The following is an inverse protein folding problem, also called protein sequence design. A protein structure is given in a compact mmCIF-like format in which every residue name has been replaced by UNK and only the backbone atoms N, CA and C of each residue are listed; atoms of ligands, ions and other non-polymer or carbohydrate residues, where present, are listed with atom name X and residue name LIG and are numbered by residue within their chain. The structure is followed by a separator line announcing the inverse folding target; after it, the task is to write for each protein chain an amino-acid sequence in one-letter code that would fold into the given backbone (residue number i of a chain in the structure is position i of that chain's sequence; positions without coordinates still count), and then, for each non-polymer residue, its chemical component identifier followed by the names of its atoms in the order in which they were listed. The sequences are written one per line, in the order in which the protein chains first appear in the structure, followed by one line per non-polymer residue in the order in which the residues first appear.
data_IF_602870825473
#
_entry.id   IF_602870825473
#
_cell.length_a   1.000
_cell.length_b   1.000
_cell.length_c   1.000
_cell.angle_alpha   90.00
_cell.angle_beta   90.00
_cell.angle_gamma   90.00
#
_symmetry.space_group_name_H-M   'P 1'
#
loop_
_entity.id
_entity.type
_entity.pdbx_description
1 polymer ?
#
# COMPACT_ATOMS: atom_id res chain seq x y z
N UNK A 1 21.28 -50.33 2.59
CA UNK A 1 21.56 -49.40 1.94
C UNK A 1 22.37 -49.27 0.37
N UNK A 2 23.34 -49.89 0.27
CA UNK A 2 24.38 -49.75 -0.37
C UNK A 2 23.80 -51.02 -1.94
N UNK A 3 22.68 -51.87 -1.63
CA UNK A 3 22.35 -52.58 -2.80
C UNK A 3 21.20 -52.18 -3.25
N UNK A 4 20.21 -51.57 -2.52
CA UNK A 4 18.98 -50.55 -3.21
C UNK A 4 19.72 -49.39 -4.21
N UNK A 5 20.61 -48.33 -3.50
CA UNK A 5 21.03 -47.37 -4.57
C UNK A 5 22.16 -47.75 -5.61
N UNK A 6 22.69 -49.31 -5.75
CA UNK A 6 23.24 -49.62 -6.92
C UNK A 6 22.36 -50.22 -8.45
N UNK A 7 20.67 -50.67 -7.41
CA UNK A 7 20.20 -51.64 -8.65
C UNK A 7 19.32 -50.15 -8.83
N UNK A 8 18.71 -48.74 -8.30
CA UNK A 8 18.31 -47.54 -8.98
C UNK A 8 19.16 -46.75 -9.79
N UNK A 9 20.73 -46.55 -9.49
CA UNK A 9 21.01 -46.32 -10.76
C UNK A 9 21.57 -46.49 -12.05
N UNK A 10 21.32 -48.21 -11.89
CA UNK A 10 21.55 -49.04 -13.13
C UNK A 10 20.32 -48.76 -13.91
N UNK A 11 19.44 -48.23 -13.27
CA UNK A 11 17.92 -48.46 -14.10
C UNK A 11 17.47 -46.75 -14.78
N UNK A 12 18.19 -45.57 -13.79
CA UNK A 12 18.22 -44.44 -14.25
C UNK A 12 19.51 -44.26 -15.41
N UNK A 13 18.97 -44.13 -16.53
CA UNK A 13 20.31 -43.17 -17.67
C UNK A 13 20.61 -42.11 -17.03
N UNK A 14 21.86 -41.74 -17.32
CA UNK A 14 22.72 -40.73 -17.07
C UNK A 14 22.13 -39.44 -16.91
N UNK A 15 21.23 -39.38 -18.32
CA UNK A 15 20.47 -37.94 -18.42
C UNK A 15 19.34 -37.50 -17.46
N UNK A 16 18.66 -38.53 -16.63
CA UNK A 16 17.69 -38.05 -15.34
C UNK A 16 18.79 -38.30 -14.08
N UNK A 17 20.11 -38.19 -14.07
CA UNK A 17 20.65 -38.46 -12.91
C UNK A 17 21.22 -36.72 -12.94
N UNK A 18 22.33 -36.33 -14.14
CA UNK A 18 21.92 -35.08 -14.47
C UNK A 18 21.04 -34.12 -14.52
N UNK A 19 19.47 -34.56 -14.97
CA UNK A 19 18.49 -33.69 -14.53
C UNK A 19 18.14 -33.71 -13.43
N UNK A 20 17.96 -34.39 -12.48
CA UNK A 20 17.78 -34.79 -11.20
C UNK A 20 19.06 -33.69 -10.10
N UNK A 21 20.42 -33.79 -10.81
CA UNK A 21 21.15 -33.12 -9.69
C UNK A 21 21.27 -31.71 -10.69
N UNK A 22 20.55 -31.28 -11.50
CA UNK A 22 20.91 -29.59 -12.26
C UNK A 22 19.28 -29.29 -11.18
N UNK A 23 17.99 -30.09 -11.33
CA UNK A 23 17.01 -29.47 -10.28
C UNK A 23 17.36 -29.57 -8.92
N UNK A 24 17.97 -30.44 -7.98
CA UNK A 24 18.59 -30.49 -7.09
C UNK A 24 19.59 -29.65 -5.92
N UNK A 25 20.35 -28.29 -6.86
CA UNK A 25 20.96 -28.01 -7.14
C UNK A 25 20.25 -26.07 -6.34
N UNK A 26 19.44 -26.20 -7.66
CA UNK A 26 18.50 -24.55 -7.27
C UNK A 26 17.57 -25.07 -6.02
N UNK A 27 17.00 -26.04 -5.67
CA UNK A 27 16.10 -26.08 -4.71
C UNK A 27 16.75 -26.57 -3.47
N UNK A 28 18.21 -26.92 -3.38
CA UNK A 28 18.87 -27.08 -1.54
C UNK A 28 19.33 -25.52 -1.57
N UNK A 29 19.30 -24.77 -2.41
CA UNK A 29 19.73 -23.23 -2.48
C UNK A 29 18.17 -22.69 -1.71
N UNK A 30 17.20 -23.10 -2.55
CA UNK A 30 16.04 -22.32 -1.80
C UNK A 30 15.59 -22.22 -0.54
N UNK A 31 15.94 -23.97 -0.13
CA UNK A 31 15.95 -24.63 1.12
C UNK A 31 16.69 -23.69 2.20
N UNK A 32 17.76 -23.60 2.12
CA UNK A 32 18.81 -23.16 3.07
C UNK A 32 18.53 -21.71 2.64
N UNK A 33 17.65 -20.70 1.89
CA UNK A 33 17.66 -19.09 2.01
C UNK A 33 16.01 -19.40 3.39
N UNK A 34 14.91 -20.56 2.36
CA UNK A 34 14.08 -20.37 3.52
C UNK A 34 14.15 -20.17 4.82
N UNK A 35 14.91 -22.11 5.56
CA UNK A 35 15.26 -21.86 6.69
C UNK A 35 15.94 -20.87 7.32
N UNK A 36 16.91 -19.95 6.92
CA UNK A 36 17.33 -18.87 7.28
C UNK A 36 16.54 -18.09 7.47
N UNK A 37 15.54 -17.93 6.52
CA UNK A 37 14.69 -16.03 6.96
C UNK A 37 13.39 -16.89 7.89
N UNK A 38 13.40 -17.85 7.76
CA UNK A 38 12.53 -18.58 9.09
C UNK A 38 12.64 -18.32 10.28
N UNK A 39 14.30 -18.61 10.77
CA UNK A 39 14.66 -18.20 11.75
C UNK A 39 14.77 -16.86 11.97
N UNK A 40 14.94 -15.91 11.16
CA UNK A 40 14.76 -14.20 11.51
C UNK A 40 13.10 -13.94 12.15
N UNK A 41 12.40 -14.75 11.55
CA UNK A 41 11.04 -14.70 11.27
C UNK A 41 10.68 -15.01 12.79
N UNK A 42 11.08 -16.08 13.47
CA UNK A 42 10.63 -16.65 14.71
C UNK A 42 11.68 -15.89 15.86
N UNK A 43 12.67 -15.36 15.47
CA UNK A 43 13.19 -14.19 16.40
C UNK A 43 12.60 -12.85 16.12
N UNK A 44 12.46 -12.73 15.55
CA UNK A 44 11.53 -10.82 15.04
C UNK A 44 9.92 -11.19 15.72
N UNK A 45 9.30 -12.13 15.82
CA UNK A 45 7.97 -12.88 16.52
C UNK A 45 8.09 -13.98 17.08
N UNK A 46 9.18 -13.69 18.62
CA UNK A 46 8.80 -14.61 19.79
C UNK A 46 7.79 -15.12 20.34
N UNK A 47 7.73 -16.39 20.21
CA UNK A 47 5.95 -16.93 20.44
C UNK A 47 5.77 -16.67 22.24
N UNK A 48 7.02 -16.72 22.64
CA UNK A 48 6.89 -15.97 24.36
C UNK A 48 6.27 -14.63 24.64
N UNK A 49 6.43 -14.04 23.73
CA UNK A 49 6.22 -12.58 23.81
C UNK A 49 4.45 -12.09 23.08
N UNK A 50 3.93 -12.98 22.52
CA UNK A 50 2.83 -13.16 21.81
C UNK A 50 1.80 -13.10 23.04
N UNK A 51 0.78 -12.50 22.83
CA UNK A 51 -0.72 -12.59 23.22
C UNK A 51 -1.30 -13.60 22.98
N UNK A 52 -1.11 -14.03 21.81
CA UNK A 52 -1.55 -15.76 21.32
C UNK A 52 -0.51 -16.37 20.68
N UNK A 53 0.17 -17.13 21.07
CA UNK A 53 1.05 -17.88 20.82
C UNK A 53 0.81 -18.52 19.35
N UNK A 54 -0.30 -19.31 19.64
CA UNK A 54 -1.23 -20.15 18.64
C UNK A 54 -1.41 -19.41 17.12
N UNK A 55 -1.90 -18.13 17.07
CA UNK A 55 -2.35 -17.21 16.69
C UNK A 55 -1.05 -16.84 15.67
N UNK A 56 0.23 -16.68 15.86
CA UNK A 56 1.54 -15.95 15.78
C UNK A 56 2.25 -17.40 14.95
N UNK A 57 1.85 -18.90 15.65
CA UNK A 57 2.38 -19.76 15.18
C UNK A 57 2.23 -19.87 13.30
N UNK A 58 0.57 -19.73 13.58
CA UNK A 58 -0.04 -19.93 12.07
C UNK A 58 0.67 -18.33 11.49
N UNK A 59 0.55 -17.53 11.55
CA UNK A 59 1.57 -16.13 10.89
C UNK A 59 2.88 -16.56 10.55
N UNK A 60 3.83 -17.28 11.56
CA UNK A 60 5.19 -17.52 10.88
C UNK A 60 5.31 -18.22 9.95
N UNK A 61 4.41 -19.47 9.71
CA UNK A 61 4.09 -20.61 8.77
C UNK A 61 3.61 -19.87 7.55
N UNK A 62 3.03 -18.54 7.79
CA UNK A 62 2.33 -17.73 6.21
C UNK A 62 3.39 -17.16 6.09
N UNK A 63 4.87 -16.76 7.07
CA UNK A 63 5.75 -15.91 6.61
C UNK A 63 6.87 -17.05 5.93
N UNK A 64 6.61 -18.42 6.32
CA UNK A 64 7.10 -18.83 5.58
C UNK A 64 6.84 -18.96 4.04
N UNK A 65 6.01 -19.54 3.73
CA UNK A 65 5.15 -19.51 2.41
C UNK A 65 5.81 -18.63 1.64
N UNK A 66 5.16 -17.20 2.35
CA UNK A 66 5.77 -15.94 1.59
C UNK A 66 7.09 -15.77 1.34
N UNK A 67 7.87 -16.22 1.81
CA UNK A 67 9.29 -15.93 1.80
C UNK A 67 9.91 -17.24 0.37
N UNK A 68 9.12 -18.46 0.46
CA UNK A 68 9.50 -19.44 -0.08
C UNK A 68 8.90 -18.80 -1.66
N UNK A 69 7.33 -18.20 -1.73
CA UNK A 69 6.90 -17.62 -3.28
C UNK A 69 7.67 -16.74 -3.13
N UNK A 70 8.22 -15.97 -2.72
CA UNK A 70 8.82 -14.17 -3.51
C UNK A 70 10.67 -14.96 -3.70
N UNK A 71 11.01 -16.24 -3.15
CA UNK A 71 12.23 -16.74 -3.62
C UNK A 71 11.92 -17.30 -5.30
N UNK A 72 11.11 -17.83 -5.05
CA UNK A 72 10.69 -18.51 -6.47
C UNK A 72 10.39 -17.70 -7.35
N UNK A 73 9.40 -16.79 -7.13
CA UNK A 73 8.99 -14.86 -8.04
C UNK A 73 9.99 -14.81 -8.59
N UNK A 74 11.46 -15.08 -8.96
CA UNK A 74 12.85 -14.52 -9.32
C UNK A 74 13.16 -15.60 -10.84
N UNK A 75 12.15 -16.62 -10.81
CA UNK A 75 12.35 -17.42 -11.83
C UNK A 75 10.40 -17.55 -12.67
N UNK A 76 9.77 -17.48 -12.01
CA UNK A 76 8.47 -17.65 -12.65
C UNK A 76 6.92 -16.83 -11.65
N UNK A 77 6.12 -15.83 -12.50
CA UNK A 77 5.37 -15.20 -11.79
C UNK A 77 4.64 -15.97 -11.39
N UNK A 78 3.52 -14.97 -10.62
CA UNK A 78 2.98 -15.39 -9.22
C UNK A 78 1.83 -16.21 -9.92
N UNK A 79 1.06 -16.02 -11.04
CA UNK A 79 0.37 -16.74 -11.57
C UNK A 79 0.65 -18.15 -12.18
N UNK A 80 1.38 -18.26 -11.33
CA UNK A 80 2.14 -19.84 -12.11
C UNK A 80 1.29 -21.04 -11.68
N UNK A 81 1.53 -21.90 -12.12
CA UNK A 81 0.58 -23.32 -11.49
C UNK A 81 1.94 -24.06 -10.17
N UNK A 82 3.05 -23.31 -10.03
CA UNK A 82 3.74 -23.82 -8.76
C UNK A 82 3.51 -22.95 -7.97
N UNK A 83 3.17 -21.65 -8.44
CA UNK A 83 2.55 -20.88 -7.08
C UNK A 83 1.49 -21.23 -6.63
N UNK A 84 0.64 -21.53 -7.40
CA UNK A 84 -0.17 -21.80 -6.19
C UNK A 84 -0.92 -22.83 -5.47
N UNK A 85 -0.23 -23.59 -5.18
CA UNK A 85 -0.20 -24.42 -4.10
C UNK A 85 0.59 -23.71 -3.12
N UNK A 86 1.45 -23.02 -3.12
CA UNK A 86 2.21 -22.07 -2.14
C UNK A 86 1.64 -20.71 -1.41
N UNK A 87 0.39 -19.86 -2.35
CA UNK A 87 0.06 -19.17 -2.36
C UNK A 87 -1.37 -19.27 -1.48
N UNK A 88 -1.83 -20.56 -2.07
CA UNK A 88 -2.91 -21.46 -1.30
C UNK A 88 -2.76 -21.64 0.39
N UNK A 89 -1.14 -22.29 0.51
CA UNK A 89 -1.09 -22.95 1.63
C UNK A 89 -0.31 -21.60 2.92
N UNK A 90 0.17 -20.45 2.21
CA UNK A 90 -0.12 -19.22 2.56
C UNK A 90 -0.97 -18.64 3.35
N UNK A 91 -2.06 -18.56 2.69
CA UNK A 91 -3.27 -18.22 2.83
C UNK A 91 -4.38 -18.53 3.48
N UNK A 92 -3.78 -20.39 3.71
CA UNK A 92 -5.01 -21.09 4.65
C UNK A 92 -4.56 -20.85 5.91
N UNK A 93 -3.06 -20.61 6.34
CA UNK A 93 -2.72 -20.51 7.85
C UNK A 93 -2.32 -19.00 8.08
N UNK A 94 -2.97 -17.99 7.31
CA UNK A 94 -3.33 -16.67 7.38
C UNK A 94 -4.73 -16.67 8.10
N UNK A 95 -5.47 -17.24 7.44
CA UNK A 95 -6.40 -17.18 7.95
C UNK A 95 -6.92 -18.16 9.34
N UNK A 96 -6.16 -19.16 9.02
CA UNK A 96 -6.33 -19.51 10.49
C UNK A 96 -5.84 -19.45 12.11
N UNK A 97 -4.35 -18.31 11.79
CA UNK A 97 -3.98 -17.34 12.61
C UNK A 97 -5.12 -16.37 12.76
N UNK A 98 -5.47 -16.10 11.91
CA UNK A 98 -7.05 -14.85 12.08
C UNK A 98 -8.16 -15.28 12.29
N UNK A 99 -8.64 -16.33 12.58
CA UNK A 99 -9.98 -16.93 13.12
C UNK A 99 -9.27 -17.19 14.72
N UNK A 100 -8.36 -17.21 15.00
CA UNK A 100 -7.59 -17.32 16.33
C UNK A 100 -7.29 -15.91 17.10
N UNK A 101 -7.65 -14.90 16.64
CA UNK A 101 -7.39 -13.86 17.12
C UNK A 101 -8.97 -13.28 17.32
N UNK A 102 -9.37 -12.20 18.63
CA UNK A 102 -10.09 -11.80 19.25
C UNK A 102 -10.35 -10.35 17.93
N UNK A 103 -11.84 -10.26 17.83
CA UNK A 103 -12.49 -9.10 16.99
C UNK A 103 -11.90 -7.64 17.51
N UNK A 104 -11.49 -7.73 18.52
CA UNK A 104 -11.01 -6.36 18.76
C UNK A 104 -9.39 -6.37 18.53
N UNK A 105 -8.53 -7.16 17.96
CA UNK A 105 -7.45 -7.14 17.21
C UNK A 105 -7.14 -6.51 16.08
N UNK A 106 -6.50 -6.00 15.82
CA UNK A 106 -5.60 -5.75 14.64
C UNK A 106 -4.29 -6.38 13.56
N UNK A 107 -4.16 -6.82 14.66
CA UNK A 107 -2.98 -8.08 14.09
C UNK A 107 -3.28 -8.47 12.95
N UNK A 108 -4.12 -9.17 12.48
CA UNK A 108 -4.27 -9.88 11.24
C UNK A 108 -4.42 -8.38 9.86
N UNK A 109 -4.32 -7.47 10.48
CA UNK A 109 -4.66 -6.13 9.47
C UNK A 109 -2.78 -5.98 9.47
N UNK A 110 -1.79 -6.18 10.21
CA UNK A 110 -0.53 -6.20 10.26
C UNK A 110 0.02 -7.57 8.83
N UNK A 111 -0.06 -8.86 9.44
CA UNK A 111 0.10 -9.93 9.03
C UNK A 111 -0.41 -9.52 7.78
N UNK A 112 -1.78 -8.96 6.77
CA UNK A 112 -2.18 -8.78 6.11
C UNK A 112 -1.29 -8.00 4.97
N UNK A 113 -0.82 -7.01 5.68
CA UNK A 113 0.18 -5.99 5.01
C UNK A 113 1.50 -6.44 4.43
N UNK A 114 1.75 -7.43 5.47
CA UNK A 114 3.38 -8.33 5.86
C UNK A 114 3.23 -9.38 4.25
N UNK A 115 1.80 -10.02 4.53
CA UNK A 115 2.05 -11.31 3.44
C UNK A 115 1.98 -10.50 2.13
N UNK A 116 0.88 -9.90 1.96
CA UNK A 116 0.38 -10.00 0.38
C UNK A 116 0.65 -8.31 -0.17
N UNK A 117 1.64 -7.36 0.57
CA UNK A 117 2.08 -6.25 -0.32
C UNK A 117 2.82 -6.52 -1.83
N UNK A 118 3.60 -7.56 -1.51
CA UNK A 118 4.91 -7.88 -2.22
C UNK A 118 4.13 -8.86 -3.98
N UNK A 119 2.63 -9.14 -3.79
CA UNK A 119 1.94 -9.93 -4.18
C UNK A 119 1.11 -9.44 -4.76
N UNK A 120 -0.01 -8.81 -4.56
CA UNK A 120 -1.31 -8.02 -4.95
C UNK A 120 -0.76 -6.41 -5.19
N UNK A 121 0.35 -5.84 -4.56
CA UNK A 121 0.76 -5.04 -4.45
C UNK A 121 -0.16 -3.59 -4.18
N UNK A 122 -0.51 -4.43 -2.45
CA UNK A 122 -0.77 -3.52 -1.36
C UNK A 122 0.08 -2.27 -0.97
N UNK A 123 -0.40 -0.86 -1.52
CA UNK A 123 -0.36 0.01 -0.97
C UNK A 123 1.17 0.69 -2.22
N UNK A 124 1.31 -0.13 -3.51
CA UNK A 124 2.61 0.25 -4.20
C UNK A 124 2.41 -0.99 -5.49
N UNK A 125 3.55 -0.96 -5.77
CA UNK A 125 4.06 -1.93 -6.57
C UNK A 125 4.11 -3.51 -6.37
N UNK A 126 3.61 -4.48 -6.74
CA UNK A 126 4.48 -5.57 -6.86
C UNK A 126 5.72 -5.69 -7.16
N UNK A 127 6.08 -6.86 -6.04
CA UNK A 127 7.67 -7.38 -6.46
C UNK A 127 7.86 -7.56 -7.94
N UNK A 128 9.14 -7.33 -8.06
CA UNK A 128 9.24 -6.90 -10.28
C UNK A 128 8.66 -6.50 -10.66
N UNK A 129 7.85 -5.48 -10.36
CA UNK A 129 6.47 -4.48 -10.65
C UNK A 129 5.77 -6.47 -11.89
N UNK A 130 5.69 -7.46 -11.22
CA UNK A 130 4.62 -8.00 -11.41
C UNK A 130 3.51 -8.02 -10.91
N UNK A 131 2.44 -7.96 -12.37
CA UNK A 131 1.17 -7.00 -12.10
C UNK A 131 0.41 -8.49 -12.94
N UNK A 132 0.76 -9.73 -12.94
CA UNK A 132 0.06 -10.85 -12.62
C UNK A 132 -1.28 -11.17 -11.56
N UNK A 133 -0.89 -11.01 -10.65
CA UNK A 133 -1.98 -10.65 -9.25
C UNK A 133 -1.93 -9.68 -8.99
N UNK A 134 -1.45 -8.38 -9.41
CA UNK A 134 -2.25 -7.19 -8.98
C UNK A 134 -3.54 -7.42 -8.50
N UNK A 135 -4.02 -6.63 -7.25
CA UNK A 135 -5.98 -5.99 -7.48
C UNK A 135 -6.29 -5.37 -8.51
N UNK A 136 -5.42 -4.41 -8.82
CA UNK A 136 -5.63 -3.31 -9.97
C UNK A 136 -5.95 -4.32 -11.59
N UNK A 137 -5.20 -5.39 -11.67
CA UNK A 137 -6.05 -6.12 -12.71
C UNK A 137 -6.33 -6.98 -12.75
N UNK A 138 -6.76 -7.98 -11.35
CA UNK A 138 -7.58 -8.73 -11.20
C UNK A 138 -8.57 -8.89 -11.13
N UNK A 139 -9.20 -7.99 -10.16
CA UNK A 139 -10.70 -7.87 -9.66
C UNK A 139 -11.47 -7.37 -10.69
N UNK A 140 -12.70 -7.68 -10.48
CA UNK A 140 -14.01 -7.35 -10.99
C UNK A 140 -14.71 -6.52 -10.57
N UNK A 141 -15.47 -5.80 -10.96
CA UNK A 141 -16.14 -4.52 -11.04
C UNK A 141 -16.98 -4.68 -9.45
N UNK A 142 -17.39 -5.99 -9.31
CA UNK A 142 -17.86 -6.87 -8.05
C UNK A 142 -17.08 -6.53 -7.11
N UNK A 143 -16.22 -7.26 -7.50
CA UNK A 143 -14.68 -7.51 -6.28
C UNK A 143 -14.08 -6.37 -6.11
N UNK A 144 -14.29 -5.38 -6.77
CA UNK A 144 -13.65 -4.14 -6.09
C UNK A 144 -14.96 -3.19 -4.87
N UNK A 145 -15.67 -2.90 -5.34
CA UNK A 145 -16.30 -3.08 -4.00
C UNK A 145 -16.28 -3.73 -2.97
N UNK A 146 -16.16 -4.92 -2.90
CA UNK A 146 -15.98 -5.64 -1.39
C UNK A 146 -14.32 -5.68 -1.29
N UNK A 147 -13.63 -5.01 -2.25
CA UNK A 147 -12.12 -4.88 -1.88
C UNK A 147 -12.51 -3.45 -0.92
N UNK A 148 -12.73 -2.63 -1.46
CA UNK A 148 -12.77 -1.30 -1.11
C UNK A 148 -13.52 -1.03 0.43
N UNK A 149 -14.39 -1.92 1.21
CA UNK A 149 -15.45 -2.29 1.92
C UNK A 149 -13.99 -2.73 3.69
N UNK A 150 -13.60 -3.99 2.62
CA UNK A 150 -12.42 -4.61 3.10
C UNK A 150 -11.20 -3.78 3.57
N UNK A 151 -10.63 -2.58 2.62
CA UNK A 151 -9.73 -2.14 3.00
C UNK A 151 -10.08 -0.94 3.42
N UNK A 152 -11.18 -0.67 4.04
CA UNK A 152 -12.14 0.76 4.80
C UNK A 152 -11.97 -0.08 6.22
N UNK A 153 -12.75 -1.39 6.25
CA UNK A 153 -12.58 -1.95 7.50
C UNK A 153 -11.01 -2.43 8.21
N UNK A 154 -10.08 -2.32 7.16
CA UNK A 154 -8.95 -2.65 7.86
C UNK A 154 -7.87 -1.47 8.39
N UNK A 155 -8.49 0.10 7.90
CA UNK A 155 -8.19 0.68 7.82
C UNK A 155 -8.40 0.93 9.19
N UNK A 156 -9.69 1.54 9.73
CA UNK A 156 -10.48 1.62 10.71
C UNK A 156 -9.82 1.00 12.09
N UNK A 157 -10.30 -0.65 11.86
CA UNK A 157 -9.37 -1.22 13.01
C UNK A 157 -8.38 -1.52 13.55
N UNK A 158 -7.25 -0.72 12.42
CA UNK A 158 -5.98 -1.32 12.50
C UNK A 158 -5.62 0.17 12.96
N UNK A 159 -6.13 1.77 13.04
CA UNK A 159 -6.21 2.70 13.39
C UNK A 159 -6.48 2.68 15.30
N UNK A 160 -8.07 1.97 15.16
CA UNK A 160 -8.44 1.64 16.87
C UNK A 160 -7.92 0.97 17.68
N UNK A 161 -7.51 0.09 16.93
CA UNK A 161 -7.04 -1.46 17.82
C UNK A 161 -5.19 -1.53 18.28
N UNK A 162 -5.29 -1.53 19.43
CA UNK A 162 -3.64 -1.81 19.37
C UNK A 162 -3.18 -3.17 19.34
N UNK A 163 -1.77 -3.01 18.98
CA UNK A 163 -1.53 -4.21 18.46
C UNK A 163 -0.45 -4.91 19.80
N UNK A 164 -1.14 -5.94 20.39
CA UNK A 164 -0.50 -6.35 21.72
C UNK A 164 0.54 -7.17 21.94
N UNK A 165 1.01 -7.25 20.53
CA UNK A 165 2.84 -8.00 20.62
C UNK A 165 3.82 -7.16 20.58
N UNK A 166 4.33 -7.16 21.39
CA UNK A 166 5.52 -6.23 21.58
C UNK A 166 6.64 -7.00 20.83
N UNK A 167 6.69 -6.24 19.75
CA UNK A 167 7.89 -6.62 18.60
C UNK A 167 8.14 -5.26 18.21
N UNK A 168 9.35 -5.09 18.23
CA UNK A 168 10.05 -4.24 17.52
C UNK A 168 9.63 -3.44 16.43
N UNK A 169 9.77 -4.55 15.00
CA UNK A 169 9.64 -4.66 13.95
C UNK A 169 7.91 -4.10 13.49
N UNK A 170 7.13 -4.28 14.81
CA UNK A 170 5.88 -3.67 14.30
C UNK A 170 5.77 -1.82 15.00
N UNK A 171 6.12 -1.92 16.21
CA UNK A 171 6.58 -0.47 16.52
C UNK A 171 6.73 0.81 15.67
N UNK A 172 7.85 -0.03 15.03
CA UNK A 172 8.51 0.79 14.15
C UNK A 172 8.12 0.83 12.79
N UNK A 173 7.03 0.36 11.90
CA UNK A 173 7.17 0.06 10.77
C UNK A 173 5.28 0.23 11.09
N UNK A 174 4.74 0.09 11.83
CA UNK A 174 3.26 0.60 12.11
C UNK A 174 2.52 1.86 11.28
N UNK A 175 3.41 2.85 11.35
CA UNK A 175 2.74 3.74 10.55
C UNK A 175 3.40 4.06 9.29
N UNK A 176 4.16 2.97 8.47
CA UNK A 176 4.07 2.71 6.53
C UNK A 176 3.28 1.87 6.32
N UNK A 177 2.96 1.10 7.11
CA UNK A 177 1.70 -0.43 7.32
C UNK A 177 0.42 0.94 6.57
N UNK A 178 0.14 1.84 7.62
CA UNK A 178 -0.87 2.40 7.80
C UNK A 178 -1.14 3.46 6.45
N UNK A 179 0.26 3.97 5.65
CA UNK A 179 0.01 4.66 4.38
C UNK A 179 0.12 3.59 3.52
N UNK A 180 0.87 2.24 3.30
CA UNK A 180 0.11 1.26 2.36
C UNK A 180 -1.25 0.85 2.17
N UNK A 181 -1.99 1.40 3.37
CA UNK A 181 -3.29 0.84 3.44
C UNK A 181 -4.14 2.17 2.86
N UNK A 182 -3.99 3.13 3.30
CA UNK A 182 -4.36 4.25 2.82
C UNK A 182 -4.24 4.39 1.07
N UNK A 183 -2.93 4.10 0.48
CA UNK A 183 -2.88 4.08 -0.43
C UNK A 183 -3.52 3.17 -1.61
N UNK A 184 -3.63 1.89 -0.74
CA UNK A 184 -4.56 0.82 -1.28
C UNK A 184 -6.09 1.38 -1.80
N UNK A 185 -6.74 1.97 -0.43
CA UNK A 185 -7.85 2.62 -0.44
C UNK A 185 -7.91 3.85 -1.74
N UNK A 186 -6.93 4.18 -1.92
CA UNK A 186 -7.06 5.26 -3.01
C UNK A 186 -7.34 4.66 -4.42
N UNK A 187 -6.57 3.94 -4.57
CA UNK A 187 -6.39 2.64 -5.92
C UNK A 187 -7.49 1.87 -6.14
N UNK A 188 -8.38 1.53 -4.95
CA UNK A 188 -9.86 1.13 -5.11
C UNK A 188 -10.68 1.88 -5.31
N UNK A 189 -10.33 3.60 -5.16
CA UNK A 189 -11.93 4.51 -4.91
C UNK A 189 -11.49 5.01 -6.51
N UNK A 190 -10.34 5.22 -6.86
CA UNK A 190 -10.02 5.59 -8.30
C UNK A 190 -10.69 4.58 -9.50
N UNK A 191 -10.53 3.18 -9.13
CA UNK A 191 -10.76 1.90 -10.14
C UNK A 191 -12.66 1.69 -10.22
N UNK A 192 -12.48 2.23 -8.81
CA UNK A 192 -14.56 2.18 -8.21
C UNK A 192 -15.14 3.49 -9.22
N UNK A 193 -14.29 4.40 -9.35
CA UNK A 193 -14.62 5.88 -10.09
C UNK A 193 -14.67 5.56 -11.86
N UNK A 194 -14.08 5.18 -12.16
CA UNK A 194 -13.67 4.78 -13.79
C UNK A 194 -14.91 3.92 -13.97
N UNK A 195 -15.40 2.82 -13.30
CA UNK A 195 -16.67 2.02 -13.55
C UNK A 195 -17.80 2.13 -13.01
N UNK A 196 -18.43 3.08 -11.61
CA UNK A 196 -18.94 3.77 -11.71
C UNK A 196 -19.23 5.28 -11.19
N UNK A 197 -19.68 6.27 -12.21
CA UNK A 197 -19.27 7.69 -11.76
C UNK A 197 -20.25 8.00 -10.79
N UNK A 198 -21.52 7.46 -9.94
CA UNK A 198 -22.41 7.43 -9.10
C UNK A 198 -21.79 7.19 -7.86
N UNK A 199 -20.56 6.53 -7.89
CA UNK A 199 -20.60 6.07 -6.64
C UNK A 199 -20.23 6.76 -5.57
N UNK A 200 -19.34 8.00 -6.22
CA UNK A 200 -19.09 9.19 -4.72
C UNK A 200 -20.65 10.19 -4.35
N UNK A 201 -21.91 9.65 -5.51
CA UNK A 201 -22.85 10.49 -5.09
C UNK A 201 -23.55 9.82 -3.43
N UNK A 202 -22.99 8.58 -3.11
CA UNK A 202 -23.44 7.68 -2.23
C UNK A 202 -22.96 8.89 -0.76
N UNK A 203 -24.29 8.71 0.09
CA UNK A 203 -23.46 9.30 1.75
C UNK A 203 -22.36 8.60 2.38
N UNK A 204 -22.82 7.22 1.84
CA UNK A 204 -21.89 6.08 2.48
C UNK A 204 -20.22 6.24 2.34
N UNK A 205 -19.75 6.50 1.13
CA UNK A 205 -18.29 7.05 0.83
C UNK A 205 -18.44 8.10 1.56
N UNK A 206 -18.71 9.21 1.35
CA UNK A 206 -18.63 10.35 2.47
C UNK A 206 -18.19 10.65 3.97
N UNK A 207 -19.18 9.60 4.42
CA UNK A 207 -19.07 8.98 5.70
C UNK A 207 -17.75 8.49 6.26
N UNK A 208 -17.69 7.00 5.46
CA UNK A 208 -16.01 5.95 5.26
C UNK A 208 -15.08 7.53 4.88
N UNK A 209 -15.19 8.30 4.30
CA UNK A 209 -14.13 9.07 3.65
C UNK A 209 -13.56 10.12 5.33
N UNK A 210 -14.56 10.60 6.07
CA UNK A 210 -14.39 11.39 6.83
C UNK A 210 -14.10 10.41 8.24
N UNK A 211 -14.42 9.35 8.09
CA UNK A 211 -14.41 8.70 9.10
C UNK A 211 -12.75 8.38 9.41
N UNK A 212 -12.00 7.76 7.91
CA UNK A 212 -10.35 7.36 7.92
C UNK A 212 -9.92 8.26 7.93
N UNK A 213 -10.27 9.62 7.85
CA UNK A 213 -8.96 10.48 7.95
C UNK A 213 -9.50 11.37 9.82
N UNK A 214 -10.22 10.72 10.16
CA UNK A 214 -10.37 11.30 11.59
C UNK A 214 -9.34 10.21 12.52
N UNK A 215 -9.69 8.95 11.75
CA UNK A 215 -9.23 7.79 12.78
C UNK A 215 -7.24 8.01 12.18
N UNK A 216 -7.19 7.97 10.62
CA UNK A 216 -5.88 8.43 10.59
C UNK A 216 -5.14 9.15 11.54
N UNK A 217 -5.79 10.91 11.33
CA UNK A 217 -5.42 11.13 12.22
C UNK A 217 -4.88 11.38 13.76
N UNK A 218 -5.57 10.59 14.47
CA UNK A 218 -5.54 10.29 15.95
C UNK A 218 -4.44 8.95 15.84
N UNK A 219 -4.66 7.78 14.61
CA UNK A 219 -3.03 6.94 14.58
C UNK A 219 -1.72 7.65 14.20
N UNK A 220 -1.71 8.36 13.50
CA UNK A 220 -0.43 9.56 13.23
C UNK A 220 0.01 10.07 14.19
N UNK A 221 -1.16 10.40 14.80
CA UNK A 221 -0.56 11.62 16.29
C UNK A 221 0.14 11.03 17.37
N UNK A 222 -0.22 9.84 17.52
CA UNK A 222 0.83 8.25 18.19
C UNK A 222 1.67 7.72 17.36
N UNK A 223 1.35 7.46 16.58
CA UNK A 223 2.51 6.30 15.92
C UNK A 223 3.82 7.03 15.45
N UNK A 224 3.37 8.09 14.51
CA UNK A 224 4.48 8.44 13.82
C UNK A 224 5.38 8.92 14.10
N UNK A 225 5.50 9.81 15.72
CA UNK A 225 6.25 9.13 16.66
C UNK A 225 7.58 8.70 16.53
N UNK A 226 6.81 7.61 16.68
CA UNK A 226 7.37 6.35 17.04
C UNK A 226 8.33 5.59 15.92
N UNK A 227 7.71 5.79 14.69
CA UNK A 227 8.06 5.31 13.57
C UNK A 227 9.68 5.47 13.24
N UNK A 228 10.67 4.09 12.92
CA UNK A 228 11.83 4.74 12.83
C UNK A 228 11.82 5.98 11.36
N UNK A 229 12.90 6.04 10.75
CA UNK A 229 13.01 6.78 9.69
C UNK A 229 12.10 8.43 10.01
N UNK A 230 12.40 8.96 10.71
CA UNK A 230 11.57 9.95 11.09
C UNK A 230 11.05 10.54 9.53
N UNK A 231 12.26 11.72 8.81
CA UNK A 231 12.73 11.93 8.16
C UNK A 231 11.16 11.94 6.59
N UNK A 232 11.50 10.71 6.41
CA UNK A 232 10.73 9.69 5.60
C UNK A 232 9.41 9.44 5.72
N UNK A 233 9.29 9.51 7.18
CA UNK A 233 7.95 9.11 7.40
C UNK A 233 6.74 10.50 7.69
N UNK A 234 7.75 11.74 7.87
CA UNK A 234 6.88 13.06 7.82
C UNK A 234 6.78 13.31 6.50
N UNK A 235 7.29 12.88 5.46
CA UNK A 235 7.30 13.57 4.28
C UNK A 235 5.94 12.51 3.90
N UNK A 236 6.11 11.38 4.33
CA UNK A 236 4.82 10.22 3.41
C UNK A 236 3.76 11.01 4.49
N UNK A 237 3.39 11.27 5.48
CA UNK A 237 2.36 11.94 6.37
C UNK A 237 1.90 13.06 6.00
N UNK A 238 2.61 14.04 5.56
CA UNK A 238 2.69 15.43 4.69
C UNK A 238 1.59 14.66 3.18
N UNK A 239 2.25 13.72 2.22
CA UNK A 239 1.53 13.31 1.19
C UNK A 239 0.36 12.40 1.06
N UNK A 240 0.13 12.13 2.38
CA UNK A 240 -1.35 11.38 2.86
C UNK A 240 -2.31 11.80 2.95
N UNK A 241 -2.02 13.27 3.86
CA UNK A 241 -2.32 14.89 4.23
C UNK A 241 -3.51 15.35 2.72
N UNK A 242 -2.09 15.78 1.92
CA UNK A 242 -2.29 16.51 0.48
C UNK A 242 -3.45 15.23 -0.23
N UNK A 243 -3.06 14.03 -0.54
CA UNK A 243 -4.14 13.38 -0.81
C UNK A 243 -5.28 13.36 -0.61
N UNK A 244 -5.91 12.80 1.15
CA UNK A 244 -6.93 12.87 1.65
C UNK A 244 -7.51 15.05 1.41
N UNK A 245 -7.26 15.59 1.41
CA UNK A 245 -7.43 16.95 1.15
C UNK A 245 -7.91 17.45 -0.62
N UNK A 246 -7.07 16.68 -1.28
CA UNK A 246 -7.48 16.31 -2.48
C UNK A 246 -8.49 15.81 -2.82
N UNK A 247 -9.07 14.31 -2.60
CA UNK A 247 -10.07 13.35 -2.46
C UNK A 247 -11.36 14.61 -1.95
N UNK A 248 -11.28 14.65 -1.46
CA UNK A 248 -12.25 16.12 -0.40
C UNK A 248 -12.67 16.91 -1.39
N UNK A 249 -11.60 17.65 -2.43
CA UNK A 249 -11.99 18.63 -2.96
C UNK A 249 -12.45 18.22 -4.33
N UNK A 250 -12.41 17.10 -4.77
CA UNK A 250 -12.30 16.50 -5.86
C UNK A 250 -14.10 15.37 -5.98
N UNK A 251 -14.00 14.62 -5.21
CA UNK A 251 -14.62 14.17 -5.25
C UNK A 251 -15.82 13.46 -4.51
N UNK A 252 -15.86 14.69 -3.28
CA UNK A 252 -16.90 15.37 -2.03
C UNK A 252 -17.30 16.43 -2.76
N UNK A 253 -15.80 17.47 -2.89
CA UNK A 253 -17.12 18.68 -3.10
C UNK A 253 -17.52 18.78 -4.93
N UNK A 254 -16.25 19.15 -5.44
CA UNK A 254 -16.70 18.84 -6.70
C UNK A 254 -17.84 18.52 -7.51
N UNK A 255 -17.45 17.11 -7.33
CA UNK A 255 -18.39 16.03 -8.08
C UNK A 255 -19.55 15.79 -7.30
N UNK A 256 -19.60 16.08 -6.14
CA UNK A 256 -21.45 16.10 -5.72
C UNK A 256 -22.06 17.48 -6.09
N UNK A 257 -21.30 18.59 -5.67
CA UNK A 257 -22.09 20.12 -5.77
C UNK A 257 -21.74 21.02 -7.06
N UNK A 258 -20.78 21.00 -7.86
CA UNK A 258 -19.62 20.90 -9.01
C UNK A 258 -19.62 22.79 -8.44
N UNK A 259 -19.18 22.55 -7.36
CA UNK A 259 -18.65 24.35 -7.05
C UNK A 259 -17.61 23.93 -5.56
N UNK A 260 -16.95 25.17 -6.04
CA UNK A 260 -15.66 25.09 -4.63
C UNK A 260 -16.34 25.95 -4.08
N UNK A 261 -16.02 25.76 -2.51
CA UNK A 261 -16.08 26.95 -1.25
C UNK A 261 -14.95 27.72 -0.84
N UNK A 262 -15.10 28.40 -1.34
CA UNK A 262 -13.66 29.53 -1.02
C UNK A 262 -13.90 29.47 0.80
N UNK A 263 -14.63 29.24 1.61
CA UNK A 263 -14.79 29.42 3.04
C UNK A 263 -14.08 28.06 3.90
N UNK A 264 -13.93 26.76 2.75
CA UNK A 264 -13.65 25.76 3.24
C UNK A 264 -12.63 25.65 3.71
N UNK A 265 -12.21 25.40 5.04
CA UNK A 265 -10.74 25.37 5.75
C UNK A 265 -10.17 24.17 5.48
N UNK A 266 -10.62 23.51 4.94
CA UNK A 266 -10.05 22.11 4.22
C UNK A 266 -9.13 22.67 3.02
N UNK A 267 -9.48 23.85 2.35
CA UNK A 267 -8.52 24.04 1.45
C UNK A 267 -7.35 24.38 1.73
N UNK A 268 -7.68 25.91 3.06
CA UNK A 268 -6.14 26.20 3.50
C UNK A 268 -4.93 25.18 4.57
N UNK A 269 -6.08 24.28 5.01
CA UNK A 269 -4.86 23.01 5.30
C UNK A 269 -3.93 22.17 4.06
N UNK A 270 -4.95 22.10 2.59
CA UNK A 270 -4.68 21.78 1.50
C UNK A 270 -3.11 22.28 1.13
N UNK A 271 -3.63 23.76 0.69
CA UNK A 271 -2.28 24.41 0.53
C UNK A 271 -1.14 24.75 1.69
N UNK A 272 -0.98 24.66 2.41
CA UNK A 272 -0.47 24.80 3.72
C UNK A 272 0.57 23.30 4.07
N UNK A 273 -0.08 22.52 3.58
CA UNK A 273 0.69 20.58 3.81
C UNK A 273 1.67 20.66 2.22
N UNK A 274 1.17 21.44 1.33
CA UNK A 274 1.96 21.98 -0.15
C UNK A 274 3.27 22.21 0.19
N UNK A 275 2.73 23.59 0.96
CA UNK A 275 4.03 24.14 1.38
C UNK A 275 4.37 23.80 2.69
N UNK A 276 4.60 23.03 3.28
CA UNK A 276 5.31 22.54 4.24
C UNK A 276 6.22 20.91 3.51
N UNK A 277 5.25 20.71 2.29
CA UNK A 277 6.36 19.33 1.84
C UNK A 277 7.36 20.02 0.64
N UNK A 278 6.87 21.20 -0.06
CA UNK A 278 7.88 21.97 -0.61
C UNK A 278 9.14 22.67 -0.18
N UNK A 279 8.79 22.88 1.29
CA UNK A 279 10.24 23.40 1.77
C UNK A 279 10.44 22.47 2.96
N UNK A 280 10.39 21.47 3.44
CA UNK A 280 11.14 19.94 3.78
C UNK A 280 12.15 19.83 2.99
N UNK A 281 13.40 19.74 3.85
CA UNK A 281 14.80 20.40 3.40
C UNK A 281 15.65 18.87 4.03
N UNK A 282 15.16 17.73 3.90
CA UNK A 282 15.90 16.66 4.17
C UNK A 282 16.64 15.60 2.87
N UNK A 283 17.22 15.25 3.57
CA UNK A 283 18.70 14.15 1.96
C UNK A 283 17.96 13.36 1.89
N UNK A 284 16.52 13.01 2.36
CA UNK A 284 16.07 12.13 1.69
C UNK A 284 15.07 12.26 0.98
N UNK A 285 14.57 13.70 0.52
CA UNK A 285 14.19 14.28 -0.72
C UNK A 285 15.05 13.31 -2.43
N UNK A 286 15.88 13.67 -2.48
CA UNK A 286 16.30 12.89 -3.37
C UNK A 286 15.96 11.30 -4.15
N UNK A 287 16.03 10.43 -2.90
CA UNK A 287 15.17 9.39 -3.20
C UNK A 287 13.93 9.28 -3.34
N UNK A 288 13.12 10.03 -2.62
CA UNK A 288 11.01 10.05 -2.86
C UNK A 288 10.69 11.14 -3.78
N UNK A 289 12.39 11.44 -4.69
CA UNK A 289 12.17 12.12 -5.64
C UNK A 289 11.11 11.65 -7.08
N UNK A 290 10.64 10.47 -6.85
CA UNK A 290 9.31 10.22 -7.54
C UNK A 290 8.30 10.06 -7.19
N UNK A 291 8.03 9.96 -5.89
CA UNK A 291 6.90 9.47 -5.42
C UNK A 291 6.23 10.98 -4.73
N UNK A 292 6.72 12.29 -3.91
CA UNK A 292 6.50 13.59 -3.68
C UNK A 292 6.59 14.60 -4.86
N UNK A 293 7.31 13.88 -5.70
CA UNK A 293 7.92 14.91 -6.86
C UNK A 293 6.36 14.94 -7.64
N UNK A 294 5.62 13.78 -7.91
CA UNK A 294 4.39 14.04 -8.55
C UNK A 294 3.40 14.80 -8.26
N UNK A 295 3.33 15.15 -6.85
CA UNK A 295 2.35 15.89 -6.55
C UNK A 295 2.81 17.34 -7.25
N UNK A 296 4.20 17.46 -7.41
CA UNK A 296 4.12 19.14 -8.51
C UNK A 296 4.75 18.79 -9.79
N UNK A 297 4.83 18.00 -9.89
CA UNK A 297 5.74 17.39 -11.07
C UNK A 297 4.53 16.63 -12.07
N UNK A 298 3.53 15.77 -11.76
CA UNK A 298 2.61 15.06 -12.46
C UNK A 298 0.68 14.79 -12.34
N UNK A 299 0.75 16.13 -11.08
CA UNK A 299 -0.79 16.44 -10.76
C UNK A 299 -1.44 17.36 -11.83
N UNK A 300 -1.34 17.31 -12.86
CA UNK A 300 -2.75 18.64 -13.25
C UNK A 300 -4.11 18.92 -13.03
N UNK A 301 -4.02 17.50 -11.59
CA UNK A 301 -5.76 18.11 -11.00
C UNK A 301 -5.37 19.03 -9.77
N UNK A 302 -4.47 18.50 -9.06
CA UNK A 302 -4.15 19.63 -7.84
C UNK A 302 -3.65 21.00 -8.11
N UNK A 303 -3.24 21.10 -9.62
CA UNK A 303 -2.77 22.64 -10.60
C UNK A 303 -3.88 22.74 -10.52
N UNK A 304 -5.21 22.65 -11.59
CA UNK A 304 -6.25 23.14 -11.50
C UNK A 304 -7.21 23.48 -10.35
N UNK A 305 -6.76 23.09 -9.50
CA UNK A 305 -7.89 23.39 -8.39
C UNK A 305 -6.76 24.35 -8.00
N UNK A 306 -5.68 24.91 -7.67
CA UNK A 306 -5.01 25.97 -7.09
C UNK A 306 -4.98 27.07 -7.98
N UNK A 307 -5.51 26.88 -9.13
CA UNK A 307 -5.71 27.78 -9.96
C UNK A 307 -7.33 28.54 -9.61
N UNK A 308 -7.82 27.48 -9.38
CA UNK A 308 -9.65 27.60 -8.93
C UNK A 308 -9.21 28.50 -7.50
N UNK A 309 -8.57 28.52 -6.78
CA UNK A 309 -8.21 28.73 -5.23
C UNK A 309 -7.89 30.00 -5.40
N UNK A 310 -6.78 30.05 -6.01
CA UNK A 310 -6.32 31.83 -6.31
C UNK A 310 -7.55 32.86 -6.63
N UNK A 311 -8.74 32.26 -7.24
CA UNK A 311 -9.98 33.11 -7.24
C UNK A 311 -10.54 33.11 -6.33
N UNK A 312 -10.08 32.99 -5.31
CA UNK A 312 -10.89 32.98 -3.44
C UNK A 312 -10.11 34.10 -2.97
N UNK A 313 -10.54 35.34 -2.63
CA UNK A 313 -9.96 36.50 -2.31
C UNK A 313 -9.31 36.01 -0.71
N UNK A 314 -9.78 35.28 -0.13
CA UNK A 314 -9.18 34.54 1.20
C UNK A 314 -8.24 33.48 1.17
N UNK A 315 -7.69 32.74 0.19
CA UNK A 315 -6.92 32.13 -0.42
C UNK A 315 -5.48 32.68 -1.58
N UNK A 316 -6.27 33.68 -1.85
CA UNK A 316 -5.07 34.15 -2.94
C UNK A 316 -3.75 34.24 -2.59
N UNK A 317 -3.16 34.55 -1.29
CA UNK A 317 -1.54 35.12 -1.37
C UNK A 317 -0.70 33.59 -0.93
N UNK A 318 -1.58 32.35 -0.44
CA UNK A 318 -1.39 30.92 -0.15
C UNK A 318 -1.34 30.43 -1.61
N UNK A 319 -2.30 30.38 -2.93
CA UNK A 319 -2.96 29.75 -3.55
C UNK A 319 -1.58 29.99 -4.26
N UNK A 320 -1.20 31.31 -4.68
CA UNK A 320 0.10 32.35 -5.43
C UNK A 320 1.15 31.33 -5.24
N UNK A 321 1.67 31.26 -3.73
CA UNK A 321 2.55 31.01 -3.44
C UNK A 321 2.75 29.61 -3.77
N UNK A 322 1.47 28.70 -3.66
CA UNK A 322 2.13 27.14 -3.74
C UNK A 322 1.98 26.63 -5.59
N UNK A 323 1.53 27.95 -6.29
CA UNK A 323 1.25 27.52 -7.75
C UNK A 323 2.72 28.01 -8.38
N UNK A 324 3.56 28.68 -7.58
CA UNK A 324 5.18 28.51 -7.95
C UNK A 324 6.29 27.23 -8.01
N UNK A 325 5.36 26.47 -6.90
CA UNK A 325 6.18 24.93 -6.79
C UNK A 325 5.87 23.84 -7.78
N UNK A 326 4.90 24.04 -8.48
CA UNK A 326 4.50 23.15 -9.72
C UNK A 326 5.56 23.52 -11.46
N UNK A 327 6.04 22.43 -11.74
CA UNK A 327 6.59 22.12 -12.82
C UNK A 327 5.97 22.88 -13.87
N UNK A 328 7.27 23.71 -14.67
CA UNK A 328 6.75 24.59 -15.79
C UNK A 328 5.74 23.59 -16.88
N UNK A 329 6.17 22.51 -17.34
CA UNK A 329 5.44 21.98 -17.99
C UNK A 329 4.03 20.97 -17.83
N UNK A 330 3.16 20.96 -16.71
CA UNK A 330 1.71 21.54 -16.02
C UNK A 330 0.76 22.51 -16.57
N UNK A 331 1.89 23.16 -16.05
CA UNK A 331 1.15 24.72 -16.63
C UNK A 331 1.18 24.78 -18.15
N UNK A 332 2.19 24.40 -18.97
CA UNK A 332 1.61 24.44 -20.39
C UNK A 332 0.96 23.46 -20.93
N UNK A 333 1.03 21.85 -20.10
CA UNK A 333 0.03 21.19 -20.21
C UNK A 333 -1.20 21.67 -20.43
N UNK A 334 -1.68 22.23 -19.35
CA UNK A 334 -2.91 23.33 -18.84
C UNK A 334 -3.83 24.26 -19.86
N UNK A 335 -2.29 25.24 -20.30
CA UNK A 335 -2.84 25.92 -21.51
C UNK A 335 -3.06 25.37 -22.75
N UNK A 336 -2.48 24.60 -22.98
CA UNK A 336 -2.65 23.59 -24.45
C UNK A 336 -4.16 22.87 -24.07
N UNK A 337 -4.45 22.61 -23.36
CA UNK A 337 -5.96 21.55 -22.98
C UNK A 337 -6.88 23.21 -22.62
N UNK A 338 -6.60 24.08 -22.48
CA UNK A 338 -7.61 25.32 -22.11
C UNK A 338 -7.68 25.96 -24.06
N UNK A 339 -6.79 25.61 -24.68
CA UNK A 339 -6.83 26.26 -26.46
C UNK A 339 -7.89 25.39 -27.02
N UNK A 340 -7.41 23.64 -27.06
CA UNK A 340 -7.90 22.70 -27.26
C UNK A 340 -9.16 23.04 -27.28
N UNK A 341 -9.94 23.15 -26.30
CA UNK A 341 -11.82 22.88 -26.07
C UNK A 341 -12.27 23.85 -25.84
N UNK A 342 -11.65 25.23 -26.74
CA UNK A 342 -12.06 26.63 -26.21
C UNK A 342 -12.41 27.38 -24.86
N UNK A 343 -12.17 26.85 -23.95
CA UNK A 343 -12.90 27.60 -22.56
C UNK A 343 -11.88 29.21 -23.03
N UNK A 344 -12.72 29.93 -22.71
CA UNK A 344 -12.23 31.31 -22.88
C UNK A 344 -13.09 31.82 -21.89
N UNK A 345 -11.97 31.93 -20.60
CA UNK A 345 -11.94 32.38 -18.99
C UNK A 345 -13.51 31.70 -17.45
#
# INVERSE_FOLDING_TARGET
MKFLFRELFKRLRIRYIILILLLSIPLSYVFQYVVNVTLISKNEFPLDKSPNAQATEHFIKAIEYRNYISHLHNFVDYDNFLMKPLLTKMNEEYEKGKYLLPETSAEDVYWYVILYRGIYGIGGIPDDYDMSMAFKTTLTKEDYKKHYKEIVDKIKRFAINDFNYDAPRVTNYKFEFMSNLLTEYDVAISLIRKLENNFFASSEYTKDFNDIYIYYKQFRDKYLPLANKQDKNNLVALHDEILFFLQFSTYIEYLQTNKISCNNKKYVLLLTKMRELKNSKTRERKRLDDYLSNVFEKSSWLYKLTIALEKCPNLDKEAKEVLKYFHPKIKQRYEEYLIKNNWKD
#
